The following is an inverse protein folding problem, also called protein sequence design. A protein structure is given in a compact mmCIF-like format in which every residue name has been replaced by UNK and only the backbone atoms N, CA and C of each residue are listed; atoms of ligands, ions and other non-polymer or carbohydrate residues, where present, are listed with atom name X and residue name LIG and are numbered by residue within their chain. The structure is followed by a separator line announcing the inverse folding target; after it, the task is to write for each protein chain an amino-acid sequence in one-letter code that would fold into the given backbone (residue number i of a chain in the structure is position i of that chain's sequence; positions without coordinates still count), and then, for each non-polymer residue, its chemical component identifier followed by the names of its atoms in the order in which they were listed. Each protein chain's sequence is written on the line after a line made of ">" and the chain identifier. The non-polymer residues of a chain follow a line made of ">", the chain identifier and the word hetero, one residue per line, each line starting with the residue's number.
data_IF_183979140961
#
_entry.id   IF_183979140961
#
_cell.length_a   1.000
_cell.length_b   1.000
_cell.length_c   1.000
_cell.angle_alpha   90.00
_cell.angle_beta   90.00
_cell.angle_gamma   90.00
#
_symmetry.space_group_name_H-M   'P 1'
#
loop_
_entity.id
_entity.type
_entity.pdbx_description
1 polymer ?
2 non-polymer ?
3 water ?
#
# COMPACT_ATOMS: atom_id res chain seq x y z
N UNK A 1 -6.68 8.05 -10.78
CA UNK A 1 -5.85 7.64 -9.63
C UNK A 1 -6.62 6.64 -8.76
N UNK A 2 -5.85 5.76 -8.10
CA UNK A 2 -6.45 4.71 -7.25
C UNK A 2 -5.82 4.73 -5.85
N UNK A 3 -6.61 4.29 -4.84
CA UNK A 3 -6.10 4.02 -3.49
C UNK A 3 -5.75 2.51 -3.38
N UNK A 4 -4.52 2.20 -2.92
CA UNK A 4 -4.19 0.82 -2.49
C UNK A 4 -4.22 0.76 -0.97
N UNK A 5 -4.79 -0.29 -0.39
CA UNK A 5 -4.71 -0.65 1.05
C UNK A 5 -3.98 -1.99 1.14
N UNK A 6 -2.79 -2.02 1.75
CA UNK A 6 -1.88 -3.19 1.78
C UNK A 6 -1.78 -3.58 3.26
N UNK A 7 -2.30 -4.75 3.60
CA UNK A 7 -2.32 -5.20 5.02
C UNK A 7 -1.37 -6.40 5.16
N UNK A 8 -0.26 -6.24 5.90
CA UNK A 8 0.90 -7.14 5.86
C UNK A 8 1.40 -7.53 7.26
N UNK A 9 2.20 -8.59 7.27
CA UNK A 9 3.09 -8.88 8.42
C UNK A 9 4.00 -7.66 8.64
N UNK A 10 4.22 -7.15 9.88
CA UNK A 10 5.07 -5.96 10.05
C UNK A 10 6.48 -6.14 9.47
N UNK A 11 7.06 -7.35 9.51
CA UNK A 11 8.45 -7.57 9.05
C UNK A 11 8.58 -7.30 7.54
N UNK A 12 7.45 -7.20 6.85
CA UNK A 12 7.45 -7.01 5.36
C UNK A 12 7.31 -5.53 4.96
N UNK A 13 7.30 -4.59 5.91
CA UNK A 13 7.13 -3.15 5.58
C UNK A 13 8.30 -2.63 4.70
N UNK A 14 9.56 -2.97 5.02
CA UNK A 14 10.75 -2.52 4.25
C UNK A 14 10.56 -2.91 2.74
N UNK A 15 10.14 -4.13 2.49
CA UNK A 15 9.95 -4.66 1.11
C UNK A 15 8.78 -3.93 0.41
N UNK A 16 7.69 -3.57 1.10
CA UNK A 16 6.58 -2.76 0.50
C UNK A 16 7.10 -1.37 0.17
N UNK A 17 7.88 -0.73 1.05
CA UNK A 17 8.47 0.60 0.72
C UNK A 17 9.34 0.51 -0.55
N UNK A 18 10.16 -0.54 -0.68
CA UNK A 18 11.07 -0.77 -1.86
C UNK A 18 10.24 -1.02 -3.14
N UNK A 19 9.20 -1.83 -3.08
CA UNK A 19 8.32 -2.09 -4.25
C UNK A 19 7.71 -0.76 -4.74
N UNK A 20 7.19 0.05 -3.83
CA UNK A 20 6.58 1.33 -4.26
C UNK A 20 7.67 2.27 -4.83
N UNK A 21 8.84 2.42 -4.22
CA UNK A 21 9.96 3.25 -4.75
C UNK A 21 10.36 2.75 -6.14
N UNK A 22 10.38 1.43 -6.33
CA UNK A 22 10.82 0.83 -7.62
C UNK A 22 9.78 1.11 -8.74
N UNK A 23 8.60 1.59 -8.47
CA UNK A 23 7.54 1.96 -9.46
C UNK A 23 7.37 3.50 -9.51
N UNK A 24 8.27 4.26 -8.89
CA UNK A 24 8.25 5.74 -8.89
C UNK A 24 7.19 6.30 -7.95
N UNK A 25 6.67 5.51 -7.00
CA UNK A 25 5.55 6.02 -6.15
C UNK A 25 6.07 7.05 -5.14
N UNK A 26 5.34 8.18 -4.95
CA UNK A 26 5.85 9.41 -4.31
C UNK A 26 5.87 9.30 -2.76
N UNK A 27 5.10 8.37 -2.19
CA UNK A 27 4.75 8.38 -0.77
C UNK A 27 3.79 7.31 -0.30
N UNK A 28 3.57 7.29 1.03
CA UNK A 28 2.78 6.24 1.69
C UNK A 28 2.48 6.71 3.12
N UNK A 29 1.35 6.25 3.67
CA UNK A 29 0.94 6.50 5.09
C UNK A 29 0.78 5.15 5.77
N UNK A 30 1.42 4.97 6.91
CA UNK A 30 1.55 3.63 7.60
C UNK A 30 0.76 3.68 8.94
N UNK A 31 -0.12 2.73 9.18
CA UNK A 31 -0.89 2.62 10.45
C UNK A 31 -0.61 1.27 11.13
N UNK A 32 -0.42 1.26 12.43
CA UNK A 32 -0.36 -0.05 13.13
C UNK A 32 -1.78 -0.59 13.33
N UNK A 33 -1.92 -1.91 13.31
CA UNK A 33 -3.22 -2.58 13.41
C UNK A 33 -3.10 -3.95 14.07
N UNK A 34 -4.25 -4.55 14.37
CA UNK A 34 -4.37 -5.97 14.79
C UNK A 34 -5.29 -6.65 13.75
N UNK A 35 -4.95 -7.88 13.34
CA UNK A 35 -5.80 -8.53 12.31
C UNK A 35 -6.23 -9.89 12.76
N UNK A 36 -7.38 -10.35 12.24
CA UNK A 36 -7.90 -11.71 12.41
C UNK A 36 -8.27 -12.29 11.03
N UNK A 37 -8.08 -13.59 10.87
CA UNK A 37 -8.43 -14.26 9.59
C UNK A 37 -8.22 -15.75 9.74
N UNK A 38 -7.64 -16.37 8.72
CA UNK A 38 -7.32 -17.83 8.65
C UNK A 38 -6.16 -18.24 9.59
N UNK A 39 -5.13 -17.41 9.77
CA UNK A 39 -3.93 -17.81 10.57
C UNK A 39 -4.33 -18.17 12.01
N UNK A 40 -3.93 -19.35 12.53
CA UNK A 40 -4.26 -19.88 13.90
C UNK A 40 -2.98 -20.35 14.59
N UNK A 55 -11.08 -16.53 18.10
CA UNK A 55 -10.54 -15.52 17.14
C UNK A 55 -9.19 -15.01 17.67
N UNK A 56 -8.11 -15.31 16.94
CA UNK A 56 -6.74 -14.94 17.36
C UNK A 56 -6.38 -13.60 16.71
N UNK A 57 -6.16 -12.54 17.50
CA UNK A 57 -5.65 -11.25 16.90
C UNK A 57 -4.11 -11.28 16.81
N UNK A 58 -3.57 -10.82 15.70
CA UNK A 58 -2.10 -10.77 15.44
C UNK A 58 -1.74 -9.36 15.01
N UNK A 59 -0.53 -8.91 15.33
CA UNK A 59 -0.09 -7.60 14.85
C UNK A 59 0.08 -7.47 13.35
N UNK A 60 -0.36 -6.35 12.80
CA UNK A 60 -0.27 -6.06 11.35
C UNK A 60 0.16 -4.60 11.13
N UNK A 61 0.68 -4.36 9.94
CA UNK A 61 0.81 -2.96 9.41
C UNK A 61 -0.18 -2.79 8.25
N UNK A 62 -0.88 -1.64 8.25
CA UNK A 62 -1.86 -1.25 7.20
C UNK A 62 -1.23 -0.06 6.43
N UNK A 63 -0.88 -0.27 5.16
CA UNK A 63 -0.20 0.76 4.32
C UNK A 63 -1.22 1.31 3.33
N UNK A 64 -1.38 2.65 3.29
CA UNK A 64 -2.24 3.36 2.29
C UNK A 64 -1.31 4.10 1.35
N UNK A 65 -1.56 3.94 0.04
CA UNK A 65 -0.80 4.72 -0.97
C UNK A 65 -1.79 5.08 -2.10
N UNK A 66 -1.57 6.29 -2.63
CA UNK A 66 -2.37 6.79 -3.79
C UNK A 66 -1.44 6.70 -5.00
N UNK A 67 -1.89 6.11 -6.10
CA UNK A 67 -1.06 5.78 -7.28
C UNK A 67 -1.80 6.05 -8.59
N UNK A 68 -1.04 6.29 -9.65
CA UNK A 68 -1.64 6.44 -11.00
C UNK A 68 -2.21 5.09 -11.46
N UNK A 69 -3.30 5.12 -12.21
CA UNK A 69 -4.06 3.89 -12.59
C UNK A 69 -3.18 2.86 -13.35
N UNK A 70 -2.26 3.30 -14.22
CA UNK A 70 -1.47 2.36 -15.05
C UNK A 70 -0.45 1.58 -14.21
N UNK A 71 -0.16 1.96 -12.99
CA UNK A 71 0.84 1.25 -12.15
C UNK A 71 0.22 0.10 -11.33
N UNK A 72 -1.09 0.12 -11.09
CA UNK A 72 -1.73 -0.81 -10.11
C UNK A 72 -1.41 -2.28 -10.47
N UNK A 73 -1.59 -2.73 -11.73
CA UNK A 73 -1.38 -4.15 -12.10
C UNK A 73 0.02 -4.64 -11.76
N UNK A 74 1.04 -3.86 -12.10
CA UNK A 74 2.45 -4.23 -11.81
C UNK A 74 2.75 -4.19 -10.30
N UNK A 75 2.17 -3.28 -9.53
CA UNK A 75 2.38 -3.25 -8.06
C UNK A 75 1.76 -4.55 -7.46
N UNK A 76 0.57 -4.94 -7.89
CA UNK A 76 -0.08 -6.16 -7.32
C UNK A 76 0.81 -7.38 -7.60
N UNK A 77 1.29 -7.54 -8.84
CA UNK A 77 2.19 -8.67 -9.24
C UNK A 77 3.43 -8.64 -8.34
N UNK A 78 4.07 -7.47 -8.20
CA UNK A 78 5.31 -7.32 -7.39
C UNK A 78 5.05 -7.78 -5.93
N UNK A 79 3.96 -7.36 -5.33
CA UNK A 79 3.63 -7.69 -3.91
C UNK A 79 3.44 -9.20 -3.75
N UNK A 80 2.70 -9.84 -4.64
CA UNK A 80 2.57 -11.33 -4.58
C UNK A 80 3.93 -12.00 -4.76
N UNK A 81 4.71 -11.64 -5.78
CA UNK A 81 5.99 -12.33 -6.09
C UNK A 81 6.99 -12.16 -4.93
N UNK A 82 7.07 -10.98 -4.32
CA UNK A 82 8.16 -10.72 -3.32
C UNK A 82 7.75 -10.99 -1.87
N UNK A 83 6.45 -11.00 -1.55
CA UNK A 83 6.03 -11.13 -0.12
C UNK A 83 5.46 -12.53 0.15
N UNK A 84 4.99 -13.24 -0.84
CA UNK A 84 4.41 -14.58 -0.58
C UNK A 84 5.41 -15.50 0.17
N UNK A 85 5.00 -16.16 1.26
CA UNK A 85 5.86 -17.13 2.02
C UNK A 85 5.30 -18.54 1.83
N UNK A 86 4.17 -18.65 1.12
CA UNK A 86 3.28 -19.82 1.10
C UNK A 86 2.82 -20.26 2.49
N UNK A 87 2.83 -19.38 3.52
CA UNK A 87 2.26 -19.71 4.86
C UNK A 87 1.02 -18.82 5.03
N UNK A 88 -0.03 -19.36 5.62
CA UNK A 88 -1.27 -18.55 5.87
C UNK A 88 -0.93 -17.32 6.72
N UNK A 89 -1.46 -16.15 6.35
CA UNK A 89 -1.31 -14.88 7.07
C UNK A 89 -0.52 -13.82 6.30
N UNK A 90 -0.13 -14.07 5.06
CA UNK A 90 0.73 -13.07 4.31
C UNK A 90 -0.01 -11.72 4.12
N UNK A 91 -1.34 -11.70 3.99
CA UNK A 91 -2.14 -10.48 3.99
C UNK A 91 -2.94 -10.29 2.68
N UNK A 92 -3.35 -9.05 2.47
CA UNK A 92 -4.33 -8.67 1.42
C UNK A 92 -3.88 -7.37 0.76
N UNK A 93 -4.24 -7.19 -0.51
CA UNK A 93 -4.22 -5.84 -1.16
C UNK A 93 -5.61 -5.55 -1.74
N UNK A 94 -6.14 -4.34 -1.51
CA UNK A 94 -7.38 -3.91 -2.25
C UNK A 94 -7.06 -2.63 -3.05
N UNK A 95 -7.88 -2.44 -4.05
CA UNK A 95 -7.85 -1.25 -4.96
C UNK A 95 -9.24 -0.61 -4.91
N UNK A 96 -9.27 0.70 -4.67
CA UNK A 96 -10.54 1.46 -4.63
C UNK A 96 -10.39 2.83 -5.31
N UNK A 97 -11.52 3.42 -5.75
CA UNK A 97 -11.48 4.63 -6.55
C UNK A 97 -11.26 5.91 -5.78
N UNK A 98 -10.59 6.85 -6.47
CA UNK A 98 -10.38 8.21 -5.96
C UNK A 98 -11.06 9.24 -6.86
N UNK A 99 -11.92 10.10 -6.35
CA UNK A 99 -12.62 11.10 -7.16
C UNK A 99 -11.78 12.38 -7.23
N UNK A 100 -11.04 12.74 -6.20
CA UNK A 100 -10.26 14.03 -6.22
C UNK A 100 -9.05 13.80 -5.30
N UNK A 101 -7.91 14.36 -5.70
CA UNK A 101 -6.66 14.33 -4.89
C UNK A 101 -6.13 15.77 -4.86
N UNK A 102 -5.73 16.27 -3.67
CA UNK A 102 -5.23 17.63 -3.49
C UNK A 102 -3.93 17.58 -2.63
N UNK A 103 -2.91 18.30 -3.12
CA UNK A 103 -1.71 18.67 -2.30
C UNK A 103 -2.00 19.90 -1.46
N UNK A 104 -1.87 19.76 -0.13
CA UNK A 104 -2.18 20.91 0.79
C UNK A 104 -1.27 22.11 0.51
N UNK A 105 0.04 21.88 0.34
CA UNK A 105 1.01 23.01 0.23
C UNK A 105 0.70 23.93 -0.95
N UNK A 106 0.33 23.36 -2.10
CA UNK A 106 0.11 24.13 -3.36
C UNK A 106 -1.34 24.31 -3.80
N UNK A 107 -2.28 23.50 -3.31
CA UNK A 107 -3.66 23.51 -3.81
C UNK A 107 -3.80 22.76 -5.15
N UNK A 108 -2.71 22.21 -5.69
CA UNK A 108 -2.75 21.41 -6.96
C UNK A 108 -3.68 20.19 -6.80
N UNK A 109 -4.42 19.88 -7.88
CA UNK A 109 -5.37 18.73 -7.94
C UNK A 109 -4.90 17.74 -8.99
N UNK A 110 -5.52 16.59 -9.02
CA UNK A 110 -5.32 15.58 -10.06
C UNK A 110 -3.97 14.92 -9.90
N UNK A 111 -3.37 14.44 -10.99
CA UNK A 111 -2.06 13.72 -10.92
C UNK A 111 -0.91 14.65 -10.51
N UNK A 112 -1.02 15.95 -10.72
CA UNK A 112 -0.02 16.95 -10.27
C UNK A 112 0.13 16.90 -8.74
N UNK A 113 -0.92 16.52 -8.02
CA UNK A 113 -0.89 16.52 -6.53
C UNK A 113 0.04 15.44 -5.97
N UNK A 114 0.44 14.46 -6.77
CA UNK A 114 1.32 13.34 -6.35
C UNK A 114 2.76 13.47 -6.92
N UNK A 115 3.13 14.60 -7.55
CA UNK A 115 4.47 14.79 -8.18
C UNK A 115 5.62 14.64 -7.16
N UNK A 116 6.82 14.26 -7.63
CA UNK A 116 8.05 14.22 -6.82
C UNK A 116 8.68 15.63 -6.85
N UNK A 117 8.77 16.31 -5.70
CA UNK A 117 9.20 17.74 -5.58
C UNK A 117 9.66 18.03 -4.14
#
# INVERSE_FOLDING_TARGET
>A
MKKLEITIRPENLEEVKQILSDRGVSGMTILSAMGAGNQKGEKTTTILKGGEFHINLLPKIHVITYVKDHLVGNILIDIHERLSTGEVGDGKVIVSPLEEVMRIRTGERGENALSAWSHPQFEK
#
